data_IF_161176235860
#
_entry.id   IF_161176235860
#
_cell.length_a   1.000
_cell.length_b   1.000
_cell.length_c   1.000
_cell.angle_alpha   90.00
_cell.angle_beta   90.00
_cell.angle_gamma   90.00
#
_symmetry.space_group_name_H-M   'P 1'
#
loop_
_entity.id
_entity.type
_entity.pdbx_description
1 polymer ?
#
# COMPACT_ATOMS: atom_id res chain seq x y z
N UNK A 1 -2.05 -14.23 -24.79
CA UNK A 1 -1.29 -13.64 -25.22
C UNK A 1 0.56 -14.00 -25.38
N UNK A 2 1.41 -14.31 -26.04
CA UNK A 2 2.92 -14.21 -25.77
C UNK A 2 3.52 -13.48 -25.13
N UNK A 3 4.52 -13.21 -24.63
CA UNK A 3 5.56 -12.21 -24.35
C UNK A 3 6.61 -12.93 -23.90
N UNK A 4 7.88 -12.79 -25.24
CA UNK A 4 9.24 -13.17 -24.99
C UNK A 4 10.29 -11.98 -24.35
N UNK A 5 10.98 -12.55 -23.41
CA UNK A 5 12.04 -11.26 -22.74
C UNK A 5 13.48 -11.92 -23.02
N UNK A 6 13.84 -11.27 -23.77
CA UNK A 6 15.53 -11.02 -23.71
C UNK A 6 15.84 -11.26 -22.76
N UNK A 7 16.97 -11.75 -21.56
CA UNK A 7 17.91 -11.56 -20.68
C UNK A 7 19.67 -12.22 -21.29
N UNK A 8 20.73 -11.36 -20.30
CA UNK A 8 21.58 -11.88 -20.35
C UNK A 8 21.98 -13.12 -19.76
N UNK A 9 22.54 -14.55 -20.38
CA UNK A 9 22.82 -15.73 -19.72
C UNK A 9 23.19 -15.84 -18.27
N UNK A 10 24.10 -14.55 -18.26
CA UNK A 10 24.46 -14.79 -16.84
C UNK A 10 23.77 -14.54 -15.75
N UNK A 11 22.37 -13.58 -16.18
CA UNK A 11 21.54 -13.59 -15.24
C UNK A 11 20.18 -14.22 -15.61
N UNK A 12 19.98 -14.95 -16.43
CA UNK A 12 19.14 -15.76 -16.27
C UNK A 12 19.82 -16.64 -15.68
N UNK A 13 20.91 -17.06 -15.67
CA UNK A 13 21.26 -18.40 -15.29
C UNK A 13 21.13 -17.99 -13.55
N UNK A 14 21.31 -17.58 -12.93
CA UNK A 14 21.60 -16.42 -12.03
C UNK A 14 19.79 -16.39 -11.23
N UNK A 15 19.05 -16.25 -12.22
CA UNK A 15 17.76 -16.13 -11.42
C UNK A 15 17.08 -17.64 -11.46
N UNK A 16 17.55 -18.61 -12.81
CA UNK A 16 17.34 -20.22 -12.09
C UNK A 16 17.66 -20.71 -11.32
N UNK A 17 19.06 -20.43 -10.79
CA UNK A 17 19.20 -20.94 -9.16
C UNK A 17 18.68 -20.17 -8.51
N UNK A 18 18.09 -19.18 -8.11
CA UNK A 18 17.28 -18.90 -6.84
C UNK A 18 16.00 -19.17 -6.81
N UNK A 19 15.35 -19.35 -7.90
CA UNK A 19 13.84 -19.32 -8.64
C UNK A 19 13.97 -20.58 -8.87
N UNK A 20 12.81 -21.69 -8.23
CA UNK A 20 13.04 -22.93 -9.07
C UNK A 20 12.11 -22.95 -10.44
N UNK A 21 10.99 -22.18 -9.77
CA UNK A 21 9.65 -21.80 -11.34
C UNK A 21 9.53 -20.12 -12.02
N UNK A 22 11.01 -19.78 -12.85
CA UNK A 22 11.37 -18.55 -13.07
C UNK A 22 10.27 -17.94 -14.02
N UNK A 23 9.27 -18.66 -15.20
CA UNK A 23 8.21 -17.92 -15.18
C UNK A 23 6.63 -17.80 -14.33
N UNK A 24 6.78 -18.99 -13.55
CA UNK A 24 5.63 -18.13 -12.42
C UNK A 24 6.17 -17.50 -11.52
N UNK A 25 7.60 -17.09 -10.76
CA UNK A 25 8.06 -15.69 -10.15
C UNK A 25 7.78 -14.64 -10.45
N UNK A 26 8.17 -14.88 -12.44
CA UNK A 26 7.86 -13.39 -13.24
C UNK A 26 6.84 -13.41 -13.24
N UNK A 27 5.70 -14.29 -13.80
CA UNK A 27 4.36 -13.58 -13.70
C UNK A 27 3.27 -13.04 -12.01
N UNK A 28 4.14 -13.63 -10.88
CA UNK A 28 3.77 -12.81 -10.02
C UNK A 28 4.18 -11.53 -9.53
N UNK A 29 5.99 -11.53 -10.03
CA UNK A 29 6.35 -10.29 -9.94
C UNK A 29 5.69 -9.36 -10.65
N UNK A 30 5.08 -9.82 -11.88
CA UNK A 30 4.11 -8.71 -12.80
C UNK A 30 3.02 -8.65 -12.52
N UNK A 31 2.58 -9.43 -11.74
CA UNK A 31 0.92 -9.12 -10.77
C UNK A 31 0.87 -7.83 -9.57
N UNK A 32 2.16 -8.29 -8.67
CA UNK A 32 2.26 -7.84 -7.50
C UNK A 32 2.53 -5.95 -8.61
N UNK A 33 3.38 -5.69 -9.59
CA UNK A 33 3.86 -4.42 -9.77
C UNK A 33 2.18 -3.83 -10.52
N UNK A 34 1.68 -4.58 -11.18
CA UNK A 34 0.28 -4.25 -11.90
C UNK A 34 -0.23 -3.90 -11.22
N UNK A 35 -0.74 -4.68 -10.06
CA UNK A 35 -1.50 -4.39 -8.49
C UNK A 35 -0.92 -2.91 -8.12
N UNK A 36 -0.43 -2.46 -7.59
CA UNK A 36 0.15 -1.26 -7.17
C UNK A 36 0.81 -0.37 -8.01
N UNK A 37 0.42 -0.32 -9.07
CA UNK A 37 0.04 0.74 -10.23
C UNK A 37 -1.30 1.05 -10.32
N UNK A 38 -2.48 0.18 -9.90
CA UNK A 38 -3.31 0.26 -10.25
C UNK A 38 -4.17 0.15 -11.37
N UNK A 39 -3.01 -1.21 -12.38
CA UNK A 39 -3.56 -1.23 -13.58
C UNK A 39 -4.52 -2.12 -13.22
N UNK A 40 -4.15 -3.51 -12.06
CA UNK A 40 -4.92 -4.31 -12.73
C UNK A 40 -5.63 -4.52 -10.72
N UNK A 41 -6.42 -5.46 -10.85
CA UNK A 41 -7.60 -5.57 -9.41
C UNK A 41 -7.04 -6.73 -9.37
N UNK A 42 -7.28 -6.68 -7.64
CA UNK A 42 -7.07 -8.14 -7.38
C UNK A 42 -7.91 -9.29 -7.67
N UNK A 43 -9.18 -9.02 -8.31
CA UNK A 43 -9.89 -10.35 -9.10
C UNK A 43 -9.02 -10.79 -10.76
N UNK A 44 -8.79 -9.76 -11.36
CA UNK A 44 -7.78 -10.24 -12.37
C UNK A 44 -6.47 -10.67 -12.33
N UNK A 45 -6.14 -10.48 -10.83
CA UNK A 45 -4.58 -11.11 -10.74
C UNK A 45 -4.91 -12.70 -9.97
N UNK A 46 -6.45 -12.80 -8.94
CA UNK A 46 -6.63 -13.76 -9.05
C UNK A 46 -6.47 -15.01 -10.17
N UNK A 47 -7.64 -14.52 -11.12
CA UNK A 47 -7.96 -14.86 -12.57
C UNK A 47 -6.41 -15.09 -13.30
N UNK A 48 -5.26 -14.29 -12.96
CA UNK A 48 -3.74 -14.15 -13.51
C UNK A 48 -3.13 -15.61 -12.71
N UNK A 49 -3.47 -15.75 -11.63
CA UNK A 49 -1.96 -16.65 -10.86
C UNK A 49 -3.16 -17.73 -10.46
N UNK A 50 -4.25 -17.58 -10.84
CA UNK A 50 -5.06 -19.24 -10.38
C UNK A 50 -5.57 -19.26 -8.96
N UNK A 51 -5.61 -18.64 -8.17
CA UNK A 51 -5.65 -18.57 -6.56
C UNK A 51 -6.85 -19.04 -6.40
N UNK A 52 -6.94 -20.33 -5.32
CA UNK A 52 -8.70 -20.90 -5.43
C UNK A 52 -9.19 -20.12 -4.81
N UNK A 53 -9.05 -18.79 -3.74
CA UNK A 53 -9.93 -18.10 -3.48
C UNK A 53 -9.46 -16.35 -3.55
N UNK A 54 -10.10 -15.54 -3.58
CA UNK A 54 -9.66 -13.78 -3.00
C UNK A 54 -9.02 -13.57 -1.92
N UNK A 55 -9.17 -14.53 -1.18
CA UNK A 55 -8.31 -14.23 0.12
C UNK A 55 -7.37 -15.02 0.06
N UNK A 56 -7.35 -15.73 -0.88
CA UNK A 56 -5.55 -16.29 -0.41
C UNK A 56 -4.99 -15.24 -1.82
N UNK A 57 -5.44 -14.86 -2.65
CA UNK A 57 -5.27 -13.65 -3.57
C UNK A 57 -4.37 -12.02 -2.90
N UNK A 58 -5.83 -11.48 -1.43
CA UNK A 58 -5.35 -10.39 -1.25
C UNK A 58 -4.19 -10.80 0.21
N UNK A 59 -4.08 -11.68 0.44
CA UNK A 59 -2.80 -12.51 1.70
C UNK A 59 -1.78 -12.23 0.60
N UNK A 60 -1.32 -13.06 -0.59
CA UNK A 60 -0.62 -12.79 -1.70
C UNK A 60 0.09 -11.72 -1.71
N UNK A 61 -1.13 -10.47 -1.77
CA UNK A 61 -0.67 -9.53 -2.29
C UNK A 61 -0.20 -8.54 -1.25
N UNK A 62 -1.21 -8.81 0.07
CA UNK A 62 -0.54 -8.11 1.55
C UNK A 62 0.88 -8.87 2.09
N UNK A 63 1.60 -10.34 1.60
CA UNK A 63 2.91 -10.23 1.89
C UNK A 63 4.06 -9.77 1.12
N UNK A 64 3.49 -9.82 -0.35
CA UNK A 64 4.48 -9.47 -1.38
C UNK A 64 4.58 -7.34 -1.07
N UNK A 65 3.72 -7.06 -0.63
CA UNK A 65 4.01 -5.21 -0.50
C UNK A 65 4.58 -5.33 1.08
N UNK A 66 4.10 -6.63 2.27
CA UNK A 66 5.24 -6.03 3.24
C UNK A 66 7.02 -6.20 3.07
N UNK A 67 7.51 -7.38 1.92
CA UNK A 67 8.66 -7.74 1.63
C UNK A 67 8.83 -7.04 0.81
N UNK A 68 8.29 -5.87 -0.14
CA UNK A 68 9.26 -4.43 -1.03
C UNK A 68 8.51 -3.72 0.31
N UNK A 69 8.02 -2.84 0.86
CA UNK A 69 7.57 -1.73 1.77
C UNK A 69 8.94 -2.06 2.92
N UNK A 70 9.03 -3.38 3.93
CA UNK A 70 10.27 -3.65 4.25
C UNK A 70 11.86 -3.21 3.81
N UNK A 71 11.74 -3.70 2.46
CA UNK A 71 12.72 -3.25 1.21
C UNK A 71 12.88 -1.54 0.92
N UNK A 72 11.84 -1.03 0.74
CA UNK A 72 12.09 0.36 0.56
C UNK A 72 11.33 1.36 1.51
N UNK A 73 11.53 0.93 2.79
CA UNK A 73 10.80 1.70 3.88
C UNK A 73 12.01 1.23 5.12
N UNK A 74 13.21 1.37 4.80
CA UNK A 74 14.35 2.11 5.56
C UNK A 74 15.38 3.26 5.02
N UNK A 75 15.01 4.18 4.07
CA UNK A 75 15.47 5.20 3.72
C UNK A 75 14.90 6.68 3.08
N UNK A 76 13.73 6.62 4.23
CA UNK A 76 13.27 8.31 4.00
C UNK A 76 12.40 8.75 5.21
N UNK A 77 13.07 8.92 6.75
CA UNK A 77 13.19 10.32 6.92
C UNK A 77 12.15 10.68 7.84
N UNK A 78 12.51 10.64 9.05
CA UNK A 78 11.82 11.87 10.07
C UNK A 78 10.13 11.42 10.21
N UNK A 79 9.97 10.37 11.36
CA UNK A 79 8.24 10.65 11.33
C UNK A 79 8.20 12.00 12.23
N UNK A 80 7.88 13.23 11.93
CA UNK A 80 6.84 14.07 12.72
C UNK A 80 5.69 14.15 12.01
N UNK A 81 4.99 12.68 12.18
CA UNK A 81 3.44 12.61 11.98
C UNK A 81 3.30 13.44 13.09
N UNK A 82 3.13 14.46 13.10
CA UNK A 82 2.03 15.27 13.99
C UNK A 82 0.75 14.75 13.85
N UNK A 83 0.85 13.68 15.68
CA UNK A 83 -0.47 13.74 15.86
C UNK A 83 -1.84 14.19 15.69
N UNK A 84 -2.73 14.29 16.15
CA UNK A 84 -4.45 14.45 16.24
C UNK A 84 -4.45 15.26 17.70
N UNK A 85 -3.72 14.95 18.49
CA UNK A 85 -3.44 15.12 19.83
C UNK A 85 -2.07 16.44 19.54
N UNK A 86 -1.70 16.68 18.72
CA UNK A 86 -0.30 17.75 18.69
C UNK A 86 -1.06 18.75 18.10
N UNK A 87 -2.16 18.57 17.18
CA UNK A 87 -2.73 19.67 16.52
C UNK A 87 -3.76 20.39 17.26
N UNK A 88 -4.35 19.26 18.06
CA UNK A 88 -5.45 19.58 19.14
C UNK A 88 -4.83 20.84 20.06
N UNK A 89 -3.75 20.28 20.55
CA UNK A 89 -2.78 20.87 21.74
C UNK A 89 -2.33 22.21 21.06
N UNK A 90 -1.84 22.81 19.21
CA UNK A 90 -1.41 23.95 18.73
C UNK A 90 -3.19 25.05 18.60
N UNK A 91 -3.66 24.40 18.19
CA UNK A 91 -5.52 24.76 17.91
C UNK A 91 -5.67 26.07 19.21
N UNK A 92 -5.80 24.82 20.55
CA UNK A 92 -5.81 25.30 22.33
C UNK A 92 -5.31 26.36 22.48
N UNK A 93 -3.95 26.40 21.96
CA UNK A 93 -2.98 27.62 22.21
C UNK A 93 -3.33 28.95 21.66
N UNK A 94 -3.63 28.59 20.32
CA UNK A 94 -3.88 29.54 19.53
C UNK A 94 -5.39 30.57 19.80
N UNK A 95 -6.30 29.60 20.27
CA UNK A 95 -7.53 29.53 21.57
C UNK A 95 -7.49 30.50 22.57
N UNK A 96 -6.27 30.37 23.39
CA UNK A 96 -5.86 31.23 24.37
C UNK A 96 -5.31 32.16 24.18
N UNK A 97 -4.37 32.56 23.27
CA UNK A 97 -4.02 34.16 22.62
C UNK A 97 -4.87 34.96 21.91
N UNK A 98 -5.69 34.46 20.77
CA UNK A 98 -6.90 35.43 20.65
C UNK A 98 -7.50 35.38 20.82
N UNK A 99 -8.08 34.95 22.26
CA UNK A 99 -9.01 35.17 23.75
C UNK A 99 -10.45 34.44 22.60
N UNK A 100 -10.66 33.23 21.81
CA UNK A 100 -11.19 32.79 21.53
C UNK A 100 -12.15 31.59 22.51
N UNK A 101 -13.27 31.68 22.60
CA UNK A 101 -14.12 30.74 23.30
C UNK A 101 -14.50 28.95 21.88
N UNK A 102 -13.44 28.00 21.88
CA UNK A 102 -13.58 26.52 21.72
C UNK A 102 -14.97 26.45 21.98
N UNK A 103 -16.18 26.66 21.12
CA UNK A 103 -17.50 26.37 21.66
C UNK A 103 -17.77 24.77 20.69
N UNK A 104 -17.50 23.38 21.44
CA UNK A 104 -17.69 21.93 20.82
C UNK A 104 -19.49 21.67 20.93
N UNK A 105 -20.16 22.27 19.63
CA UNK A 105 -21.96 21.91 20.33
C UNK A 105 -21.54 20.15 20.60
N UNK A 106 -22.63 20.12 21.49
CA UNK A 106 -23.40 18.64 21.73
C UNK A 106 -23.69 18.20 20.14
N UNK A 107 -23.29 16.39 20.37
CA UNK A 107 -23.64 15.57 19.32
C UNK A 107 -25.06 15.95 18.79
N UNK A 108 -26.05 16.51 20.01
CA UNK A 108 -27.72 16.73 19.18
C UNK A 108 -28.08 17.90 18.51
N UNK A 109 -26.83 18.91 18.80
CA UNK A 109 -27.48 20.14 18.34
C UNK A 109 -26.26 20.06 16.95
N UNK A 110 -25.28 19.36 16.25
CA UNK A 110 -24.78 19.80 15.01
C UNK A 110 -25.45 19.08 13.99
N UNK A 111 -25.29 20.11 13.13
CA UNK A 111 -25.90 20.27 11.50
C UNK A 111 -25.80 18.73 10.77
N UNK A 112 -26.81 18.23 10.51
CA UNK A 112 -26.33 16.85 9.82
C UNK A 112 -25.91 17.45 8.54
N UNK A 113 -25.15 17.04 7.35
CA UNK A 113 -24.78 17.47 6.39
C UNK A 113 -24.84 16.54 5.38
N UNK A 114 -25.29 15.06 5.69
CA UNK A 114 -26.13 14.20 5.00
C UNK A 114 -27.59 14.33 4.29
N UNK A 115 -27.66 15.48 3.93
CA UNK A 115 -28.94 15.87 3.20
C UNK A 115 -28.26 16.37 1.66
#
# INVERSE_FOLDING_TARGET
>A
MQITIEIPEDIGNQLQQNWQDLPQKLLEALAVEAYRNKIMTAVQIQELLKFPSLQETEHFLEQSQISLDYRQENLVQDQQTKTLADAFNELQQICIEEDYSLEIPSRQDRPNFFF
#
